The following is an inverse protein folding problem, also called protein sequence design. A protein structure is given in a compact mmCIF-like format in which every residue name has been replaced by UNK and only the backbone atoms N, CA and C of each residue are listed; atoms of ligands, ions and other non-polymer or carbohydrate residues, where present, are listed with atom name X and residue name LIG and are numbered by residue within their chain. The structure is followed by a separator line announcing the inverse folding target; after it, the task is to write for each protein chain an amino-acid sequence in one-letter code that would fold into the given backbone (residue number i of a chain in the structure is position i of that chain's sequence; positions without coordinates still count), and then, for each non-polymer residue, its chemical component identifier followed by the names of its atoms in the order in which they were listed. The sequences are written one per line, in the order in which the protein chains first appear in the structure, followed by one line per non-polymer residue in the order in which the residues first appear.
data_IF_740047866825
#
_entry.id   IF_740047866825
#
_cell.length_a   1.000
_cell.length_b   1.000
_cell.length_c   1.000
_cell.angle_alpha   90.00
_cell.angle_beta   90.00
_cell.angle_gamma   90.00
#
_symmetry.space_group_name_H-M   'P 1'
#
loop_
_entity.id
_entity.type
_entity.pdbx_description
1 polymer ?
#
# COMPACT_ATOMS: atom_id res chain seq x y z
N UNK A 1 5.30 0.28 9.56
CA UNK A 1 3.69 -0.53 8.74
C UNK A 1 3.82 -1.18 7.42
N UNK A 2 3.53 -2.15 7.93
CA UNK A 2 4.30 -3.35 6.50
C UNK A 2 2.72 -3.85 5.67
N UNK A 3 2.74 -3.81 4.33
CA UNK A 3 2.60 -4.98 3.60
C UNK A 3 2.96 -5.51 2.54
N UNK A 4 1.94 -6.71 1.80
CA UNK A 4 2.56 -7.52 1.24
C UNK A 4 2.31 -9.03 1.53
N UNK A 5 3.48 -8.99 2.81
CA UNK A 5 3.38 -10.27 3.89
C UNK A 5 1.80 -10.48 4.76
N UNK A 6 2.14 -11.23 5.47
CA UNK A 6 1.05 -11.92 6.38
C UNK A 6 1.85 -11.94 7.59
N UNK A 7 1.31 -12.16 9.19
CA UNK A 7 2.39 -12.03 10.02
C UNK A 7 3.22 -12.89 9.66
N UNK A 8 2.90 -14.67 9.77
CA UNK A 8 4.22 -15.39 9.90
C UNK A 8 5.05 -15.51 9.28
N UNK A 9 4.89 -14.92 7.51
CA UNK A 9 6.04 -14.71 6.68
C UNK A 9 6.40 -13.62 7.05
N UNK A 10 6.17 -12.64 7.30
CA UNK A 10 7.35 -11.78 8.20
C UNK A 10 7.85 -12.09 9.07
N UNK A 11 7.28 -12.43 10.21
CA UNK A 11 8.38 -13.05 11.19
C UNK A 11 9.18 -13.91 10.57
N UNK A 12 9.43 -14.48 9.93
CA UNK A 12 9.72 -15.86 9.67
C UNK A 12 11.33 -14.56 9.04
N UNK A 13 10.52 -13.74 7.75
CA UNK A 13 11.43 -12.95 6.84
C UNK A 13 12.62 -12.10 7.75
N UNK A 14 12.21 -11.54 9.16
CA UNK A 14 12.69 -10.69 10.01
C UNK A 14 13.18 -11.59 11.41
N UNK A 15 13.43 -12.80 11.59
CA UNK A 15 13.91 -13.77 12.50
C UNK A 15 15.47 -13.43 13.09
N UNK A 16 16.03 -13.16 12.04
CA UNK A 16 17.61 -13.21 12.52
C UNK A 16 17.80 -11.44 13.32
N UNK A 17 17.11 -10.82 12.80
CA UNK A 17 16.96 -9.23 13.32
C UNK A 17 15.77 -9.69 14.64
N UNK A 18 15.13 -10.28 14.83
CA UNK A 18 14.11 -10.44 15.44
C UNK A 18 14.85 -11.01 17.31
N UNK A 19 15.67 -11.82 16.80
CA UNK A 19 16.90 -12.52 17.93
C UNK A 19 17.36 -11.59 18.50
N UNK A 20 17.97 -10.18 17.90
CA UNK A 20 18.79 -9.75 18.08
C UNK A 20 18.36 -8.64 19.27
N UNK A 21 17.42 -8.36 19.34
CA UNK A 21 16.65 -7.12 19.79
C UNK A 21 16.40 -7.42 21.52
N UNK A 22 16.72 -8.47 22.02
CA UNK A 22 16.87 -8.39 23.13
C UNK A 22 17.96 -8.17 24.16
N UNK A 23 19.17 -8.56 22.69
CA UNK A 23 20.63 -7.28 23.38
C UNK A 23 20.38 -5.84 23.92
N UNK A 24 20.07 -5.47 22.91
CA UNK A 24 19.51 -3.87 22.70
C UNK A 24 18.16 -3.27 23.38
N UNK A 25 17.60 -4.27 24.30
CA UNK A 25 16.61 -4.25 25.39
C UNK A 25 15.36 -3.32 24.55
N UNK A 26 15.45 -4.17 23.11
CA UNK A 26 13.77 -3.55 22.64
C UNK A 26 13.02 -4.95 22.47
N UNK A 27 12.08 -4.84 22.15
CA UNK A 27 10.94 -5.64 22.16
C UNK A 27 9.81 -5.28 21.08
N UNK A 28 9.66 -5.95 20.21
CA UNK A 28 8.67 -6.12 18.81
C UNK A 28 7.47 -6.72 19.83
N UNK A 29 6.14 -6.20 18.70
CA UNK A 29 4.64 -6.95 18.68
C UNK A 29 4.63 -7.13 17.20
N UNK A 30 3.51 -7.53 17.10
CA UNK A 30 3.59 -7.90 15.52
C UNK A 30 1.45 -7.30 16.15
N UNK A 31 0.79 -6.39 15.38
CA UNK A 31 -0.33 -5.83 15.47
C UNK A 31 -1.22 -6.04 13.88
N UNK A 32 -1.48 -7.32 13.35
CA UNK A 32 -2.09 -7.44 12.13
C UNK A 32 -3.33 -6.56 12.38
N UNK A 33 -3.66 -6.06 11.16
CA UNK A 33 -4.91 -5.52 10.58
C UNK A 33 -5.19 -6.25 9.08
N UNK A 34 -6.36 -6.07 7.95
CA UNK A 34 -6.43 -6.74 6.89
C UNK A 34 -5.82 -5.66 6.21
N UNK A 35 -4.52 -6.55 5.59
CA UNK A 35 -3.99 -6.19 4.23
C UNK A 35 -2.51 -5.19 5.28
N UNK A 36 -2.47 -4.84 6.56
CA UNK A 36 -1.31 -4.30 6.86
C UNK A 36 -0.81 -5.16 8.39
N UNK A 37 0.65 -5.25 8.39
CA UNK A 37 0.86 -5.21 10.02
C UNK A 37 1.53 -4.22 10.35
N UNK A 38 1.30 -3.90 11.65
CA UNK A 38 2.23 -2.81 12.74
C UNK A 38 3.43 -4.01 13.26
N UNK A 39 4.22 -3.26 13.13
CA UNK A 39 5.16 -3.83 13.97
C UNK A 39 5.76 -2.29 15.20
N UNK A 40 4.90 -2.80 16.28
CA UNK A 40 5.55 -1.88 16.99
C UNK A 40 7.27 -2.19 18.03
N UNK A 41 7.95 -1.07 17.93
CA UNK A 41 8.99 -1.57 18.59
C UNK A 41 9.13 -0.68 20.07
N UNK A 42 9.26 -0.97 20.86
CA UNK A 42 9.13 -0.26 22.26
C UNK A 42 10.29 -0.93 23.43
N UNK A 43 10.81 0.37 23.85
CA UNK A 43 12.07 -0.09 24.99
C UNK A 43 11.59 0.63 26.27
N UNK A 44 12.42 0.25 27.47
CA UNK A 44 11.87 1.43 28.86
C UNK A 44 13.01 2.53 28.70
N UNK A 45 12.16 3.55 29.24
CA UNK A 45 13.04 4.76 29.12
C UNK A 45 14.46 4.63 29.77
N UNK A 46 14.12 4.36 30.82
CA UNK A 46 15.51 4.33 32.25
C UNK A 46 15.53 5.64 32.61
N UNK A 47 17.17 5.84 32.88
CA UNK A 47 17.31 7.33 33.42
C UNK A 47 17.36 8.41 32.71
N UNK A 48 17.58 7.77 31.39
CA UNK A 48 17.53 8.39 29.66
C UNK A 48 16.86 8.52 28.97
N UNK A 49 15.73 8.86 28.62
CA UNK A 49 14.73 9.08 28.21
C UNK A 49 15.59 8.88 26.32
N UNK A 50 16.43 10.05 25.90
CA UNK A 50 17.43 10.16 24.65
C UNK A 50 17.81 8.66 24.47
N UNK A 51 18.51 8.15 25.46
CA UNK A 51 19.02 6.84 25.23
C UNK A 51 18.01 6.07 24.50
N UNK A 52 16.66 5.82 25.10
CA UNK A 52 15.63 4.50 25.12
C UNK A 52 15.57 4.65 23.70
N UNK A 53 15.14 6.43 22.99
CA UNK A 53 14.84 7.05 21.59
C UNK A 53 16.09 6.19 20.56
N UNK A 54 17.04 6.36 20.33
CA UNK A 54 18.32 6.21 20.04
C UNK A 54 18.46 4.55 19.84
N UNK A 55 17.85 3.86 20.72
CA UNK A 55 17.53 2.15 21.02
C UNK A 55 16.88 2.13 19.84
N UNK A 56 15.79 2.37 19.78
CA UNK A 56 14.68 2.40 19.18
C UNK A 56 14.80 2.30 17.79
N UNK A 57 15.62 3.87 17.04
CA UNK A 57 15.60 4.40 15.63
C UNK A 57 16.68 3.53 15.12
N UNK A 58 17.55 2.75 15.77
CA UNK A 58 18.59 2.24 15.61
C UNK A 58 18.06 0.92 15.12
N UNK A 59 17.29 0.28 16.01
CA UNK A 59 16.42 -0.91 15.53
C UNK A 59 15.46 -0.94 14.55
N UNK A 60 14.44 0.10 14.13
CA UNK A 60 13.81 1.22 13.15
C UNK A 60 14.86 1.01 11.84
N UNK A 61 15.94 1.59 11.94
CA UNK A 61 17.01 1.38 10.81
C UNK A 61 17.34 0.08 10.27
N UNK A 62 17.90 -0.53 10.95
CA UNK A 62 18.23 -1.98 10.58
C UNK A 62 16.69 -2.58 10.04
N UNK A 63 16.02 -2.74 10.34
CA UNK A 63 14.76 -2.87 9.95
C UNK A 63 14.16 -2.80 8.48
N UNK A 64 14.43 -1.16 7.95
CA UNK A 64 14.67 -0.79 6.80
C UNK A 64 15.65 -1.41 5.91
N UNK A 65 16.27 -1.66 6.28
CA UNK A 65 17.55 -2.30 5.50
C UNK A 65 17.33 -4.02 5.28
N UNK A 66 16.20 -4.63 6.39
CA UNK A 66 16.00 -6.08 6.14
C UNK A 66 14.79 -6.27 5.39
N UNK A 67 13.74 -5.21 5.06
CA UNK A 67 12.56 -5.34 4.69
C UNK A 67 12.26 -3.82 3.67
N UNK A 68 13.21 -3.61 3.09
CA UNK A 68 12.45 -1.85 2.77
C UNK A 68 11.37 -2.11 1.89
N UNK A 69 11.00 -3.69 1.03
CA UNK A 69 10.17 -3.65 -0.40
C UNK A 69 8.76 -3.65 0.59
N UNK A 70 8.74 -3.85 2.06
CA UNK A 70 7.24 -4.04 2.52
C UNK A 70 7.07 -3.07 3.41
N UNK A 71 7.93 -1.99 3.76
CA UNK A 71 7.68 -1.03 4.91
C UNK A 71 7.11 0.38 3.68
N UNK A 72 5.96 0.54 4.04
CA UNK A 72 5.07 1.56 3.32
C UNK A 72 5.21 2.63 4.48
N UNK A 73 5.31 3.04 5.55
CA UNK A 73 5.56 4.40 6.44
C UNK A 73 5.52 3.73 8.05
N UNK A 74 5.22 5.01 8.79
CA UNK A 74 5.44 4.69 10.07
C UNK A 74 4.46 5.22 11.15
N UNK A 75 4.39 5.22 12.42
CA UNK A 75 2.93 5.73 13.44
C UNK A 75 1.67 5.66 12.82
N UNK A 76 1.23 6.85 12.25
CA UNK A 76 -0.80 6.75 12.25
C UNK A 76 -0.28 7.16 10.26
N UNK A 77 0.71 6.80 10.04
CA UNK A 77 0.37 6.95 8.27
C UNK A 77 -0.41 5.72 7.87
N UNK A 78 -1.24 5.83 6.29
CA UNK A 78 -2.55 5.05 5.67
C UNK A 78 -1.40 5.46 4.30
N UNK A 79 -1.56 4.45 3.43
CA UNK A 79 -1.15 4.15 1.99
C UNK A 79 -1.94 5.12 0.93
N UNK A 80 -2.63 5.27 1.51
CA UNK A 80 -3.33 6.52 0.70
C UNK A 80 -2.70 7.55 1.10
N UNK A 81 -2.46 7.90 2.21
CA UNK A 81 -1.29 9.54 2.40
C UNK A 81 -0.02 9.63 1.87
N UNK A 82 0.61 7.99 1.70
CA UNK A 82 1.55 8.04 1.24
C UNK A 82 1.73 7.89 0.21
N UNK A 83 0.72 7.50 -0.92
CA UNK A 83 0.55 7.25 -2.25
C UNK A 83 0.76 8.73 -2.46
N UNK A 84 -0.23 9.69 -2.05
CA UNK A 84 -0.63 10.85 -2.59
C UNK A 84 0.51 12.26 -2.23
N UNK A 85 1.13 11.96 -1.43
CA UNK A 85 2.33 12.52 -1.33
C UNK A 85 3.43 11.81 -2.36
N UNK A 86 3.89 10.86 -2.78
CA UNK A 86 4.45 10.49 -3.56
C UNK A 86 3.92 11.15 -4.78
N UNK A 87 2.63 11.18 -5.17
CA UNK A 87 2.18 11.18 -6.57
C UNK A 87 2.34 12.71 -6.78
N UNK A 88 1.95 13.81 -5.67
CA UNK A 88 2.03 15.05 -5.84
C UNK A 88 3.90 15.43 -5.79
N UNK A 89 4.55 15.22 -5.02
CA UNK A 89 5.85 14.92 -4.73
C UNK A 89 6.74 15.33 -6.16
N UNK A 90 6.09 13.87 -6.97
CA UNK A 90 6.62 14.06 -8.50
C UNK A 90 6.03 14.44 -9.62
N UNK A 91 4.35 15.61 -9.30
CA UNK A 91 4.25 16.26 -9.98
C UNK A 91 3.16 15.04 -10.65
N UNK A 92 2.68 13.57 -10.48
CA UNK A 92 2.41 12.69 -11.22
C UNK A 92 0.45 12.37 -10.67
N UNK A 93 -0.51 12.36 -11.54
CA UNK A 93 -2.02 11.83 -11.78
C UNK A 93 -2.04 10.87 -11.26
N UNK A 94 -3.28 10.18 -11.01
CA UNK A 94 -3.73 8.67 -10.18
C UNK A 94 -4.78 8.87 -11.43
N UNK A 95 -5.32 7.74 -11.66
CA UNK A 95 -6.65 7.18 -12.27
C UNK A 95 -7.39 6.05 -12.12
N UNK A 96 -8.53 5.54 -11.73
CA UNK A 96 -8.62 4.34 -11.63
C UNK A 96 -9.48 3.39 -12.67
N UNK A 97 -9.81 1.95 -12.92
CA UNK A 97 -10.52 1.29 -12.73
C UNK A 97 -11.32 0.62 -12.57
N UNK A 98 -12.51 0.58 -11.37
CA UNK A 98 -12.96 -0.55 -10.13
C UNK A 98 -13.69 -1.15 -10.92
N UNK A 99 -13.79 -2.77 -10.01
CA UNK A 99 -14.77 -3.72 -10.46
C UNK A 99 -14.94 -4.53 -9.48
N UNK A 100 -14.59 -5.39 -8.61
CA UNK A 100 -15.42 -5.39 -7.60
C UNK A 100 -15.08 -5.08 -6.56
N UNK A 101 -14.13 -3.92 -6.12
CA UNK A 101 -13.88 -2.96 -5.28
C UNK A 101 -14.88 -1.88 -5.12
N UNK A 102 -15.97 -1.63 -6.33
CA UNK A 102 -17.33 -1.39 -6.56
C UNK A 102 -16.43 0.76 -5.94
N UNK A 103 -15.50 1.21 -5.81
CA UNK A 103 -15.48 2.38 -5.94
C UNK A 103 -14.67 2.69 -4.28
N UNK A 104 -14.30 1.56 -3.42
CA UNK A 104 -13.54 1.40 -2.14
C UNK A 104 -12.47 2.01 -2.86
N UNK A 105 -11.46 1.77 -4.23
CA UNK A 105 -10.32 1.99 -3.69
C UNK A 105 -10.08 4.01 -4.07
N UNK A 106 -11.26 4.19 -4.82
CA UNK A 106 -11.48 5.80 -4.95
C UNK A 106 -11.82 6.41 -4.31
N UNK A 107 -12.95 5.52 -3.21
CA UNK A 107 -13.10 6.28 -1.64
C UNK A 107 -12.00 6.71 -0.73
N UNK A 108 -11.19 5.00 -0.77
CA UNK A 108 -9.98 5.58 0.15
C UNK A 108 -8.89 6.71 -0.46
N UNK A 109 -8.26 7.08 -1.38
CA UNK A 109 -7.94 8.09 -1.69
C UNK A 109 -8.56 9.29 -1.75
N UNK A 110 -9.67 9.49 -1.98
CA UNK A 110 -10.95 10.68 -1.83
C UNK A 110 -10.69 11.03 -0.65
N UNK A 111 -10.72 10.24 0.75
CA UNK A 111 -11.14 10.79 2.11
C UNK A 111 -9.40 11.34 2.69
N UNK A 112 -8.49 11.50 1.48
CA UNK A 112 -7.14 12.42 2.11
C UNK A 112 -7.47 13.73 1.42
N UNK A 113 -7.81 14.62 2.16
CA UNK A 113 -7.99 16.14 1.78
C UNK A 113 -6.57 16.51 0.99
N UNK A 114 -6.81 17.18 0.53
CA UNK A 114 -5.96 17.71 -0.84
C UNK A 114 -5.98 16.31 -2.16
N UNK A 115 -6.82 15.37 -2.42
CA UNK A 115 -6.52 14.32 -3.23
C UNK A 115 -7.26 14.94 -4.60
N UNK A 116 -7.37 16.04 -4.98
CA UNK A 116 -7.41 16.68 -6.39
C UNK A 116 -6.76 17.10 -6.49
N UNK A 117 -5.04 17.00 -6.15
CA UNK A 117 -3.80 17.54 -6.47
C UNK A 117 -3.45 15.94 -7.36
N UNK A 118 -3.59 15.48 -6.83
CA UNK A 118 -3.10 13.85 -8.04
C UNK A 118 -4.07 12.95 -8.26
N UNK A 119 -5.29 12.75 -7.87
CA UNK A 119 -6.43 12.19 -8.40
C UNK A 119 -7.35 12.55 -9.26
N UNK A 120 -7.22 12.18 -10.74
CA UNK A 120 -8.11 12.39 -11.47
C UNK A 120 -9.19 12.08 -11.69
N UNK A 121 -9.54 10.62 -11.22
CA UNK A 121 -10.97 10.24 -11.38
C UNK A 121 -10.78 8.48 -11.18
N UNK A 122 -12.26 8.04 -11.99
CA UNK A 122 -11.93 6.82 -12.13
C UNK A 122 -13.49 6.02 -12.60
N UNK A 123 -13.58 5.14 -13.12
CA UNK A 123 -14.59 4.24 -14.21
C UNK A 123 -15.01 2.98 -12.97
N UNK A 124 -16.27 3.41 -12.31
CA UNK A 124 -16.51 1.79 -11.68
C UNK A 124 -17.18 1.05 -12.95
N UNK A 125 -16.14 0.03 -13.63
CA UNK A 125 -16.65 -0.85 -14.64
C UNK A 125 -17.21 -2.47 -14.17
N UNK A 126 -18.39 -2.15 -13.26
CA UNK A 126 -18.84 -3.20 -12.71
C UNK A 126 -19.48 -4.68 -13.68
N UNK A 127 -20.19 -3.55 -14.53
CA UNK A 127 -20.71 -5.17 -15.85
C UNK A 127 -19.72 -4.65 -16.86
N UNK A 128 -19.47 -5.58 -17.88
CA UNK A 128 -19.06 -6.11 -18.59
C UNK A 128 -19.19 -5.17 -20.09
N UNK A 129 -20.44 -4.32 -19.93
CA UNK A 129 -20.78 -3.51 -21.16
C UNK A 129 -20.12 -2.17 -20.92
N UNK A 130 -20.22 -1.65 -19.27
CA UNK A 130 -18.88 -0.46 -18.91
C UNK A 130 -17.54 -0.83 -19.04
N UNK A 131 -17.31 -2.09 -18.92
CA UNK A 131 -16.11 -2.28 -19.57
C UNK A 131 -15.59 -2.22 -21.27
N UNK A 132 -16.52 -2.38 -22.12
CA UNK A 132 -15.79 -1.90 -23.59
C UNK A 132 -16.70 -0.92 -23.31
N UNK A 133 -17.36 0.14 -23.36
CA UNK A 133 -17.74 1.02 -23.67
C UNK A 133 -17.01 2.25 -23.25
N UNK A 134 -16.75 1.92 -21.80
CA UNK A 134 -15.65 3.17 -21.02
C UNK A 134 -14.56 2.89 -21.04
N UNK A 135 -13.77 1.73 -21.25
CA UNK A 135 -12.50 1.40 -21.18
C UNK A 135 -11.84 1.01 -22.22
N UNK A 136 -12.69 0.20 -23.40
CA UNK A 136 -12.37 0.12 -24.75
C UNK A 136 -12.16 -1.31 -25.02
N UNK A 137 -12.32 -2.22 -23.80
CA UNK A 137 -12.07 -3.48 -23.90
C UNK A 137 -12.74 -4.39 -25.17
N UNK A 138 -12.53 -5.12 -25.89
CA UNK A 138 -13.11 -5.72 -27.18
C UNK A 138 -13.59 -6.89 -26.63
N UNK A 139 -15.05 -7.08 -26.73
CA UNK A 139 -15.87 -8.25 -26.29
C UNK A 139 -15.28 -9.70 -26.48
N UNK A 140 -14.46 -10.00 -27.62
CA UNK A 140 -13.67 -11.08 -27.55
C UNK A 140 -12.80 -11.43 -26.73
N UNK A 141 -11.96 -10.33 -26.47
CA UNK A 141 -11.07 -10.47 -25.27
C UNK A 141 -11.90 -11.11 -23.98
N UNK A 142 -12.86 -10.63 -23.94
CA UNK A 142 -14.02 -11.12 -22.62
C UNK A 142 -14.64 -12.00 -22.69
N UNK A 143 -14.69 -12.74 -24.08
CA UNK A 143 -15.13 -13.97 -24.16
C UNK A 143 -14.08 -15.13 -24.01
N UNK A 144 -12.94 -14.84 -24.70
CA UNK A 144 -11.89 -15.55 -24.74
C UNK A 144 -11.23 -15.70 -23.10
N UNK A 145 -11.22 -15.12 -22.43
CA UNK A 145 -9.91 -14.32 -20.88
C UNK A 145 -10.59 -14.67 -20.07
N UNK A 146 -12.28 -14.32 -19.99
CA UNK A 146 -13.45 -13.57 -18.53
C UNK A 146 -12.94 -12.73 -18.01
N UNK A 147 -13.91 -12.27 -17.22
CA UNK A 147 -13.75 -10.41 -17.05
C UNK A 147 -12.85 -10.80 -15.95
N UNK A 148 -11.89 -11.79 -15.32
CA UNK A 148 -11.27 -11.96 -14.15
C UNK A 148 -9.97 -12.73 -14.54
N UNK A 149 -9.60 -11.65 -15.49
CA UNK A 149 -7.97 -12.29 -16.02
C UNK A 149 -7.04 -11.31 -16.45
N UNK A 150 -5.86 -11.40 -16.12
CA UNK A 150 -4.60 -10.72 -16.56
C UNK A 150 -4.63 -9.81 -17.79
N UNK A 151 -4.89 -10.12 -18.88
CA UNK A 151 -5.39 -9.47 -20.32
C UNK A 151 -6.63 -8.27 -20.11
N UNK A 152 -7.27 -8.71 -19.52
CA UNK A 152 -8.60 -7.74 -19.12
C UNK A 152 -7.94 -6.39 -18.10
N UNK A 153 -7.52 -6.93 -17.22
CA UNK A 153 -7.21 -5.85 -15.80
C UNK A 153 -6.21 -4.83 -16.87
N UNK A 154 -5.09 -5.34 -17.06
CA UNK A 154 -4.49 -4.39 -18.21
C UNK A 154 -4.86 -3.58 -18.58
N UNK A 155 -5.94 -3.98 -19.89
CA UNK A 155 -6.39 -3.26 -20.67
C UNK A 155 -7.91 -2.15 -19.95
N UNK A 156 -8.04 -2.99 -18.82
CA UNK A 156 -8.75 -1.65 -18.49
C UNK A 156 -7.61 -0.41 -17.21
N UNK A 157 -6.25 -1.00 -16.68
CA UNK A 157 -6.03 0.19 -16.44
C UNK A 157 -5.53 1.00 -17.55
N UNK A 158 -5.17 0.35 -19.19
CA UNK A 158 -4.50 1.28 -20.19
C UNK A 158 -5.70 1.95 -20.25
N UNK A 159 -7.09 1.21 -20.41
CA UNK A 159 -7.91 2.33 -20.90
C UNK A 159 -8.57 3.68 -19.83
N UNK A 160 -8.41 3.65 -18.51
CA UNK A 160 -8.91 4.48 -17.68
C UNK A 160 -8.03 5.38 -17.66
N UNK A 161 -6.50 5.16 -17.74
CA UNK A 161 -5.10 6.25 -18.15
C UNK A 161 -5.64 6.88 -19.10
N UNK A 162 -6.16 6.23 -20.38
CA UNK A 162 -6.17 6.91 -21.79
C UNK A 162 -7.34 8.43 -21.59
N UNK A 163 -8.32 7.37 -21.30
CA UNK A 163 -9.45 8.28 -20.86
C UNK A 163 -9.54 9.37 -20.08
N UNK A 164 -8.72 9.36 -18.86
CA UNK A 164 -8.73 10.45 -17.57
C UNK A 164 -7.20 11.17 -18.16
N UNK A 165 -6.54 10.76 -19.07
CA UNK A 165 -5.03 11.29 -19.31
C UNK A 165 -3.99 12.08 -18.38
N UNK A 166 -3.78 10.21 -17.78
CA UNK A 166 -3.36 10.61 -16.77
C UNK A 166 -1.72 9.23 -16.49
#
# INVERSE_FOLDING_TARGET
LTTGLGESHLAERIADWEDGLAADRVKLAYLPSPGIVKLRLSTYAGAVPAEARRRVDRQAEALYEAIPDLIFGEGEDRLETVLGNLLTGNGQTLSLAESCTGGYIAHRITSVPGSSAYFTGGVVSYANAVKMEELGIPSDMLELNGAVSRPVVERMAQGVRQALRT
#
